data_IF_283226800630
#
_entry.id   IF_283226800630
#
_cell.length_a   1.000
_cell.length_b   1.000
_cell.length_c   1.000
_cell.angle_alpha   90.00
_cell.angle_beta   90.00
_cell.angle_gamma   90.00
#
_symmetry.space_group_name_H-M   'P 1'
#
loop_
_entity.id
_entity.type
_entity.pdbx_description
1 polymer ?
#
# COMPACT_ATOMS: atom_id res chain seq x y z
N UNK A 1 34.21 5.85 -1.31
CA UNK A 1 33.68 4.68 -1.75
C UNK A 1 32.59 5.24 -3.02
N UNK A 2 32.87 4.17 -4.08
CA UNK A 2 32.48 4.59 -5.10
C UNK A 2 30.76 4.41 -5.49
N UNK A 3 30.55 4.95 -6.25
CA UNK A 3 28.88 4.66 -5.93
C UNK A 3 28.29 3.18 -5.95
N UNK A 4 29.03 2.35 -6.85
CA UNK A 4 28.66 1.11 -7.30
C UNK A 4 28.88 0.28 -5.74
N UNK A 5 30.16 0.37 -5.28
CA UNK A 5 29.91 -0.23 -3.65
C UNK A 5 28.60 0.37 -2.31
N UNK A 6 28.40 1.44 -2.55
CA UNK A 6 27.38 2.30 -2.02
C UNK A 6 25.88 1.62 -2.34
N UNK A 7 26.01 0.89 -3.82
CA UNK A 7 24.71 0.59 -4.09
C UNK A 7 24.35 -0.93 -3.91
N UNK A 8 25.57 -1.60 -3.98
CA UNK A 8 25.75 -2.94 -3.69
C UNK A 8 25.10 -3.04 -2.17
N UNK A 9 26.39 -2.35 -1.17
CA UNK A 9 25.87 -2.52 0.04
C UNK A 9 24.27 -2.21 0.51
N UNK A 10 23.78 -1.18 -0.17
CA UNK A 10 22.41 -0.67 0.09
C UNK A 10 21.36 -1.97 -0.27
N UNK A 11 21.93 -2.64 -1.17
CA UNK A 11 20.87 -3.86 -1.83
C UNK A 11 21.37 -5.00 -0.46
N UNK A 12 22.84 -5.31 -0.17
CA UNK A 12 22.78 -6.04 0.97
C UNK A 12 22.26 -6.12 1.97
N UNK A 13 22.42 -4.78 2.56
CA UNK A 13 21.24 -4.41 3.96
C UNK A 13 19.84 -4.46 3.61
N UNK A 14 19.46 -4.23 2.47
CA UNK A 14 17.81 -4.28 2.16
C UNK A 14 17.57 -5.86 2.79
N UNK A 15 18.08 -7.17 1.89
CA UNK A 15 18.00 -8.57 2.05
C UNK A 15 17.77 -8.79 4.02
N UNK A 16 19.42 -7.99 4.49
CA UNK A 16 19.47 -8.63 6.15
C UNK A 16 18.35 -7.74 6.50
N UNK A 17 17.51 -6.55 6.54
CA UNK A 17 16.39 -6.08 7.13
C UNK A 17 15.29 -6.74 6.78
N UNK A 18 15.44 -7.75 5.76
CA UNK A 18 14.37 -8.74 5.36
C UNK A 18 13.26 -7.82 4.42
N UNK A 19 13.94 -7.03 3.44
CA UNK A 19 13.10 -6.62 1.90
C UNK A 19 12.97 -7.72 1.73
N UNK A 20 12.20 -8.01 0.37
CA UNK A 20 11.81 -8.74 -0.19
C UNK A 20 12.40 -7.99 -1.96
N UNK A 21 12.50 -7.12 -1.86
CA UNK A 21 13.18 -5.95 -3.19
C UNK A 21 14.08 -5.00 -2.44
N UNK A 22 14.90 -4.66 -3.24
CA UNK A 22 16.09 -3.21 -3.00
C UNK A 22 15.55 -2.47 -4.79
N UNK A 23 15.35 -1.39 -5.12
CA UNK A 23 15.87 -0.75 -6.08
C UNK A 23 16.06 0.93 -5.83
N UNK A 24 16.85 1.31 -6.76
CA UNK A 24 17.26 2.32 -6.24
C UNK A 24 16.97 3.64 -7.76
N UNK A 25 16.20 5.18 -7.74
CA UNK A 25 16.07 5.75 -9.03
C UNK A 25 17.06 6.84 -8.20
N UNK A 26 17.00 7.78 -9.35
CA UNK A 26 17.65 8.97 -9.25
C UNK A 26 16.75 9.81 -8.72
N UNK A 27 17.09 11.07 -7.54
CA UNK A 27 15.89 11.60 -6.91
C UNK A 27 15.56 13.20 -8.00
N UNK A 28 14.74 12.88 -8.93
CA UNK A 28 13.90 14.39 -9.73
C UNK A 28 12.91 14.20 -9.38
N UNK A 29 12.23 15.57 -10.12
CA UNK A 29 11.04 16.16 -10.12
C UNK A 29 10.17 14.84 -10.95
N UNK A 30 8.66 14.52 -10.47
CA UNK A 30 8.05 13.49 -10.72
C UNK A 30 7.18 14.63 -12.14
N UNK A 31 7.29 15.03 -13.10
CA UNK A 31 6.46 15.58 -14.33
C UNK A 31 5.10 14.89 -14.77
N UNK A 32 5.56 14.04 -14.99
CA UNK A 32 4.18 13.10 -15.50
C UNK A 32 2.98 12.73 -14.08
N UNK A 33 3.33 12.43 -13.37
CA UNK A 33 2.76 11.53 -12.17
C UNK A 33 2.28 13.27 -11.35
N UNK A 34 2.81 14.18 -11.79
CA UNK A 34 2.40 15.64 -11.41
C UNK A 34 0.61 16.01 -12.19
N UNK A 35 1.35 15.64 -13.11
CA UNK A 35 0.04 15.94 -14.23
C UNK A 35 -1.12 15.22 -14.13
N UNK A 36 -0.73 13.43 -13.54
CA UNK A 36 -1.75 12.41 -13.66
C UNK A 36 -2.53 12.57 -12.24
N UNK A 37 -1.31 12.94 -11.18
CA UNK A 37 -2.58 13.45 -9.88
C UNK A 37 -3.18 14.99 -9.89
N UNK A 38 -2.99 16.01 -10.87
CA UNK A 38 -3.32 17.15 -11.41
C UNK A 38 -4.91 16.25 -11.87
N UNK A 39 -4.64 15.41 -13.00
CA UNK A 39 -6.31 15.55 -13.23
C UNK A 39 -7.28 14.59 -12.73
N UNK A 40 -6.47 14.10 -11.90
CA UNK A 40 -6.86 12.67 -10.78
C UNK A 40 -7.46 13.66 -9.70
N UNK A 41 -7.40 14.92 -9.07
CA UNK A 41 -7.68 15.63 -8.00
C UNK A 41 -8.64 16.17 -8.63
N UNK A 42 -8.89 17.18 -9.83
CA UNK A 42 -9.48 17.72 -10.61
C UNK A 42 -10.51 17.23 -10.82
N UNK A 43 -10.86 15.46 -11.35
CA UNK A 43 -12.40 14.59 -11.50
C UNK A 43 -12.68 14.37 -10.17
N UNK A 44 -12.27 15.00 -8.91
CA UNK A 44 -12.45 14.60 -7.33
C UNK A 44 -12.71 13.21 -7.19
N UNK A 45 -11.92 12.54 -8.17
CA UNK A 45 -11.88 10.90 -7.92
C UNK A 45 -11.05 10.37 -6.40
N UNK A 46 -10.27 11.33 -5.82
CA UNK A 46 -9.86 11.09 -4.60
C UNK A 46 -10.99 11.44 -3.51
N UNK A 47 -11.66 11.54 -3.53
CA UNK A 47 -13.29 11.41 -2.73
C UNK A 47 -13.09 12.61 -1.69
N UNK A 48 -13.34 12.06 -0.34
CA UNK A 48 -13.33 12.77 1.01
C UNK A 48 -11.43 12.58 1.33
N UNK A 49 -10.59 12.24 0.09
CA UNK A 49 -9.09 12.00 0.70
C UNK A 49 -8.36 13.23 0.49
N UNK A 50 -9.00 14.33 1.32
CA UNK A 50 -8.48 15.98 0.82
C UNK A 50 -6.52 15.75 1.45
N UNK A 51 -6.32 15.02 2.08
CA UNK A 51 -5.21 15.14 2.59
C UNK A 51 -3.94 14.63 0.74
N UNK A 52 -4.79 14.20 -0.30
CA UNK A 52 -4.22 14.51 -1.42
C UNK A 52 -3.66 15.31 -2.14
N UNK A 53 -4.60 16.38 -1.70
CA UNK A 53 -4.15 17.55 -2.34
C UNK A 53 -3.21 18.52 -1.20
N UNK A 54 -3.34 18.28 -0.34
CA UNK A 54 -1.93 18.33 0.75
C UNK A 54 -0.47 18.21 -0.17
N UNK A 55 0.79 19.26 0.62
CA UNK A 55 1.69 19.05 0.11
C UNK A 55 2.00 18.17 -1.30
N UNK A 56 1.49 18.73 -2.42
CA UNK A 56 1.36 18.36 -3.86
C UNK A 56 2.68 18.65 -4.64
N UNK A 57 3.63 20.23 -3.99
CA UNK A 57 4.97 20.24 -4.34
C UNK A 57 6.12 18.63 -3.54
N UNK A 58 5.76 18.78 -2.37
CA UNK A 58 6.52 17.56 -1.84
C UNK A 58 5.81 16.21 -2.05
N UNK A 59 5.26 15.69 -2.80
CA UNK A 59 4.53 14.72 -3.47
C UNK A 59 5.59 14.72 -4.79
N UNK A 60 5.19 15.23 -5.81
CA UNK A 60 6.28 15.34 -6.71
C UNK A 60 7.72 15.89 -6.36
N UNK A 61 8.04 16.00 -5.62
CA UNK A 61 9.73 16.18 -5.63
C UNK A 61 10.40 15.79 -4.31
N UNK A 62 11.11 14.62 -4.30
CA UNK A 62 11.88 14.13 -3.31
C UNK A 62 12.30 15.06 -2.65
N UNK A 63 13.04 16.01 -3.25
CA UNK A 63 14.36 16.91 -3.03
C UNK A 63 14.03 18.15 -2.01
N UNK A 64 12.54 18.28 -2.27
CA UNK A 64 11.61 19.39 -1.12
C UNK A 64 11.43 18.33 0.21
N UNK A 65 11.55 17.07 0.31
CA UNK A 65 11.13 16.32 1.51
C UNK A 65 12.67 16.12 2.30
N UNK A 66 13.55 16.03 1.22
CA UNK A 66 15.02 15.59 2.03
C UNK A 66 15.81 16.39 1.03
N UNK A 67 16.45 17.75 1.69
CA UNK A 67 16.89 18.76 0.87
C UNK A 67 18.09 17.55 0.48
N UNK A 68 18.93 18.63 -0.29
CA UNK A 68 19.93 17.86 -1.28
C UNK A 68 20.00 15.93 -1.84
N UNK A 69 18.44 15.37 -1.74
CA UNK A 69 18.31 14.31 -1.75
C UNK A 69 19.21 14.02 -3.36
N UNK A 70 19.57 12.65 -3.74
CA UNK A 70 20.31 12.84 -4.76
C UNK A 70 19.43 11.13 -5.57
N UNK A 71 19.27 10.32 -4.24
CA UNK A 71 18.63 8.60 -4.47
C UNK A 71 16.97 8.87 -4.20
N UNK A 72 16.50 7.77 -4.17
CA UNK A 72 15.22 7.28 -3.77
C UNK A 72 15.36 5.96 -3.91
N UNK A 73 15.57 5.62 -2.82
CA UNK A 73 15.87 3.79 -2.67
C UNK A 73 14.86 3.21 -2.44
N UNK A 74 13.89 2.23 -3.10
CA UNK A 74 12.13 1.47 -2.70
C UNK A 74 12.56 0.27 -2.43
N UNK A 75 12.32 0.01 -1.78
CA UNK A 75 12.09 -1.15 -0.83
C UNK A 75 10.46 -2.23 -1.14
N UNK A 76 10.32 -3.47 -1.18
CA UNK A 76 9.26 -4.02 -0.97
C UNK A 76 9.35 -4.88 -0.16
N UNK A 77 8.05 -5.24 0.73
CA UNK A 77 7.66 -5.90 1.56
C UNK A 77 6.46 -6.79 1.49
N UNK A 78 6.95 -8.07 1.39
CA UNK A 78 5.86 -8.90 1.21
C UNK A 78 4.89 -9.09 2.19
N UNK A 79 3.85 -9.33 2.07
CA UNK A 79 2.29 -9.43 3.18
C UNK A 79 1.36 -10.52 2.41
N UNK A 80 1.49 -11.33 1.26
CA UNK A 80 0.96 -12.70 1.21
C UNK A 80 0.91 -13.58 2.17
N UNK A 81 -0.43 -13.48 2.24
CA UNK A 81 -0.35 -13.86 3.97
C UNK A 81 -0.51 -15.84 3.36
N UNK A 82 -0.27 -16.75 4.79
CA UNK A 82 0.10 -18.31 4.52
C UNK A 82 -1.42 -18.72 4.58
N UNK A 83 -2.19 -17.88 5.08
CA UNK A 83 -3.64 -18.62 6.13
C UNK A 83 -4.61 -17.40 4.77
N UNK A 84 -5.61 -17.99 3.90
CA UNK A 84 -6.40 -17.22 3.71
C UNK A 84 -7.60 -16.89 4.53
N UNK A 85 -8.90 -15.38 4.47
CA UNK A 85 -9.60 -15.79 5.83
C UNK A 85 -10.95 -16.72 4.87
N UNK A 86 -11.23 -17.46 5.65
CA UNK A 86 -12.29 -18.60 5.42
C UNK A 86 -14.05 -17.66 5.00
N UNK A 87 -14.84 -18.44 4.24
CA UNK A 87 -15.77 -17.55 3.70
C UNK A 87 -16.96 -17.80 4.60
N UNK A 88 -17.63 -17.07 4.77
CA UNK A 88 -18.89 -16.78 5.58
C UNK A 88 -18.69 -15.96 6.98
N UNK A 89 -17.70 -14.81 6.96
CA UNK A 89 -17.31 -13.96 8.20
C UNK A 89 -17.25 -12.73 6.89
N UNK A 90 -16.92 -11.43 8.36
CA UNK A 90 -16.92 -10.07 7.48
C UNK A 90 -15.29 -10.29 6.70
N UNK A 91 -14.94 -9.49 5.31
CA UNK A 91 -13.63 -9.92 5.06
C UNK A 91 -12.92 -8.56 5.46
N UNK A 92 -11.68 -8.71 5.73
CA UNK A 92 -10.47 -8.25 6.00
C UNK A 92 -9.30 -8.20 5.21
N UNK A 93 -9.25 -6.98 4.22
CA UNK A 93 -7.81 -7.09 3.06
C UNK A 93 -6.34 -7.62 3.75
N UNK A 94 -6.08 -8.42 3.10
CA UNK A 94 -4.67 -9.70 3.74
C UNK A 94 -3.92 -8.43 4.44
N UNK A 95 -3.62 -7.36 3.86
CA UNK A 95 -2.30 -6.81 4.08
C UNK A 95 -2.85 -6.10 6.05
N UNK A 96 -4.04 -6.35 6.45
CA UNK A 96 -4.43 -5.91 7.77
C UNK A 96 -4.97 -6.98 8.34
N UNK A 97 -4.24 -7.87 8.02
CA UNK A 97 -4.22 -9.51 9.41
C UNK A 97 -3.15 -9.19 10.61
N UNK A 98 -2.27 -8.74 10.41
CA UNK A 98 -1.43 -8.54 11.50
C UNK A 98 -0.97 -7.44 12.16
N UNK A 99 0.19 -6.89 12.40
CA UNK A 99 0.37 -5.30 13.23
C UNK A 99 0.65 -4.86 12.02
N UNK A 100 0.34 -3.49 12.45
CA UNK A 100 0.85 -2.14 11.60
C UNK A 100 2.18 -2.13 11.00
N UNK A 101 2.32 -2.48 9.41
CA UNK A 101 3.21 -2.20 8.47
C UNK A 101 3.88 -1.28 8.59
N UNK A 102 3.64 0.24 9.00
CA UNK A 102 4.17 1.36 9.46
C UNK A 102 4.64 1.08 10.15
N UNK A 103 4.24 0.88 11.12
CA UNK A 103 5.99 0.47 12.71
C UNK A 103 6.51 -0.32 12.46
N UNK A 104 6.59 -1.47 11.67
CA UNK A 104 7.33 -2.57 11.34
C UNK A 104 8.49 -2.23 10.69
N UNK A 105 7.84 -1.68 9.13
CA UNK A 105 8.81 -0.93 8.10
C UNK A 105 9.94 0.24 8.56
N UNK A 106 9.23 1.19 9.25
CA UNK A 106 9.41 2.19 9.75
C UNK A 106 11.26 2.26 10.38
N UNK A 107 10.61 0.84 12.03
CA UNK A 107 11.96 0.20 12.14
C UNK A 107 13.08 -0.02 11.51
N UNK A 108 12.60 -1.09 10.59
CA UNK A 108 13.45 -1.39 9.49
C UNK A 108 14.06 -0.42 8.77
N UNK A 109 13.58 0.56 8.46
CA UNK A 109 14.34 1.72 7.14
C UNK A 109 15.26 2.41 7.96
N UNK A 110 15.07 2.69 9.45
CA UNK A 110 15.24 3.33 10.33
C UNK A 110 16.75 2.63 11.00
N UNK A 111 17.06 1.53 11.00
CA UNK A 111 18.07 0.63 11.24
C UNK A 111 18.89 0.70 10.42
N UNK A 112 18.16 0.80 9.04
CA UNK A 112 18.70 0.03 7.63
C UNK A 112 20.02 1.85 7.18
N UNK A 113 19.37 2.67 7.83
CA UNK A 113 19.84 4.34 7.56
C UNK A 113 20.94 4.29 8.69
N UNK A 114 21.11 4.01 9.51
CA UNK A 114 21.85 3.67 11.32
C UNK A 114 22.88 2.73 10.43
N UNK A 115 22.75 1.85 10.08
CA UNK A 115 23.90 0.76 9.68
C UNK A 115 25.07 1.38 8.38
N UNK A 116 23.54 2.13 6.99
CA UNK A 116 24.44 2.92 5.87
C UNK A 116 25.24 3.87 6.46
N UNK A 117 24.55 4.61 7.59
CA UNK A 117 25.61 5.90 8.27
C UNK A 117 26.57 5.67 9.24
N UNK A 118 26.76 4.10 9.35
CA UNK A 118 28.10 3.14 10.12
C UNK A 118 29.00 3.17 8.99
N UNK A 119 28.91 2.43 8.63
CA UNK A 119 29.87 1.92 6.88
C UNK A 119 30.17 2.99 5.96
N UNK A 120 29.46 3.63 6.11
CA UNK A 120 29.68 5.02 4.40
C UNK A 120 30.05 6.51 5.36
N UNK A 121 29.77 6.79 5.84
CA UNK A 121 30.15 8.05 6.62
C UNK A 121 28.34 9.12 7.04
N UNK A 122 28.61 10.01 7.10
CA UNK A 122 27.17 10.84 7.55
C UNK A 122 26.26 10.89 6.30
N UNK A 123 25.68 10.70 6.23
CA UNK A 123 24.05 10.21 5.25
C UNK A 123 23.08 11.23 5.52
N UNK A 124 22.46 12.56 5.06
CA UNK A 124 21.44 13.31 5.33
C UNK A 124 20.19 12.42 4.33
N UNK A 125 19.42 11.70 5.19
CA UNK A 125 18.38 10.58 4.78
C UNK A 125 16.98 10.45 5.62
N UNK A 126 16.09 10.06 4.86
CA UNK A 126 14.78 9.64 5.69
C UNK A 126 13.68 8.62 5.37
N UNK A 127 13.49 7.49 6.15
CA UNK A 127 12.81 7.00 5.59
C UNK A 127 11.21 6.88 5.75
N UNK A 128 10.35 6.24 4.52
CA UNK A 128 8.65 6.64 4.06
C UNK A 128 8.46 5.13 4.42
N UNK A 129 6.52 5.79 4.53
CA UNK A 129 6.25 4.34 4.08
C UNK A 129 4.35 4.56 4.48
N UNK A 130 3.92 4.65 3.27
CA UNK A 130 2.40 5.13 2.84
C UNK A 130 1.89 7.00 3.31
N UNK A 131 2.29 6.89 5.17
CA UNK A 131 1.71 7.82 5.81
C UNK A 131 2.24 9.43 5.37
N UNK A 132 3.47 9.34 4.41
CA UNK A 132 3.82 10.64 4.03
C UNK A 132 3.17 11.13 2.81
N UNK A 133 4.04 12.30 2.13
CA UNK A 133 3.38 12.68 0.35
C UNK A 133 4.60 12.32 -0.16
N UNK A 134 4.55 11.24 -0.71
CA UNK A 134 5.68 10.48 -1.39
C UNK A 134 5.12 9.40 -2.40
N UNK A 135 5.00 9.33 -3.64
CA UNK A 135 4.19 9.17 -4.97
C UNK A 135 5.05 7.59 -5.11
N UNK A 136 5.01 6.96 -3.72
CA UNK A 136 5.96 5.45 -3.78
C UNK A 136 5.63 4.65 -4.56
N UNK A 137 4.38 4.26 -5.62
CA UNK A 137 4.30 3.65 -6.77
C UNK A 137 4.83 4.16 -7.69
N UNK A 138 5.20 5.45 -8.37
CA UNK A 138 5.91 5.83 -8.95
C UNK A 138 7.17 5.81 -8.87
N UNK A 139 7.84 6.08 -7.52
CA UNK A 139 9.22 5.41 -7.00
C UNK A 139 9.53 3.93 -7.86
N UNK A 140 8.83 2.98 -7.32
CA UNK A 140 8.69 1.79 -7.17
C UNK A 140 9.00 1.16 -8.69
N UNK A 141 8.53 1.80 -9.35
CA UNK A 141 8.64 1.79 -10.94
C UNK A 141 9.56 2.38 -11.37
N UNK A 142 9.69 3.25 -11.07
CA UNK A 142 11.55 4.12 -11.57
C UNK A 142 12.61 3.46 -11.08
N UNK A 143 12.63 2.99 -9.97
CA UNK A 143 13.68 1.92 -9.48
C UNK A 143 13.53 0.16 -9.81
N UNK A 144 12.48 -0.41 -10.67
CA UNK A 144 12.93 -1.20 -11.54
C UNK A 144 11.81 -2.69 -10.60
N UNK A 145 11.01 -2.16 -9.17
CA UNK A 145 10.51 -2.52 -8.50
C UNK A 145 9.41 -3.97 -9.75
N UNK A 146 8.83 -3.14 -10.13
CA UNK A 146 7.59 -3.95 -11.18
C UNK A 146 6.89 -2.84 -12.00
N UNK A 147 6.35 -2.72 -12.98
CA UNK A 147 5.20 -1.91 -13.70
C UNK A 147 3.75 -2.03 -12.99
N UNK A 148 3.18 -0.68 -13.24
CA UNK A 148 1.77 -0.70 -12.47
C UNK A 148 0.66 -1.35 -13.31
N UNK A 149 0.08 -2.05 -12.50
CA UNK A 149 -1.00 -2.86 -13.46
C UNK A 149 -2.49 -2.14 -13.75
N UNK A 150 -3.24 -2.25 -14.55
CA UNK A 150 -4.48 -1.76 -14.50
C UNK A 150 -5.34 -1.55 -13.04
N UNK A 151 -5.56 -2.30 -12.23
CA UNK A 151 -5.80 -2.22 -11.12
C UNK A 151 -5.28 -0.97 -10.64
N UNK A 152 -4.03 -0.43 -10.63
CA UNK A 152 -3.07 0.73 -9.87
C UNK A 152 -2.49 -0.01 -8.71
N UNK A 153 -2.30 -1.32 -8.46
CA UNK A 153 -1.11 -2.22 -7.84
C UNK A 153 0.09 -1.81 -8.71
N UNK A 154 1.31 -1.77 -7.93
CA UNK A 154 2.47 -2.29 -8.34
C UNK A 154 2.34 -3.76 -8.35
N UNK A 155 2.68 -4.49 -9.52
CA UNK A 155 2.80 -5.63 -9.91
C UNK A 155 4.59 -5.77 -10.34
N UNK A 156 5.30 -7.07 -9.34
CA UNK A 156 6.58 -7.26 -9.02
C UNK A 156 6.46 -8.57 -10.42
N UNK A 157 7.46 -8.89 -11.26
CA UNK A 157 7.27 -9.76 -11.93
C UNK A 157 7.88 -11.24 -11.37
N UNK A 158 7.43 -12.75 -11.71
CA UNK A 158 7.04 -13.36 -10.61
C UNK A 158 7.08 -13.40 -8.66
N UNK A 159 6.27 -12.46 -8.48
CA UNK A 159 6.02 -12.35 -7.01
C UNK A 159 4.50 -11.53 -6.49
N UNK A 160 3.91 -11.38 -7.83
CA UNK A 160 2.66 -10.61 -7.69
C UNK A 160 2.63 -9.60 -7.05
N UNK A 161 2.06 -8.94 -5.97
CA UNK A 161 1.35 -7.33 -5.85
C UNK A 161 1.00 -7.52 -4.28
N UNK A 162 1.13 -8.66 -3.63
CA UNK A 162 0.71 -8.47 -2.45
C UNK A 162 2.15 -8.11 -1.68
N UNK A 163 2.46 -6.18 -1.73
CA UNK A 163 3.93 -5.99 -1.04
C UNK A 163 3.20 -4.33 -0.73
N UNK A 164 3.57 -4.26 0.28
CA UNK A 164 3.99 -2.65 1.02
C UNK A 164 5.37 -2.11 0.31
N UNK A 165 5.38 -0.69 0.10
CA UNK A 165 5.96 -0.35 -0.46
C UNK A 165 6.69 0.65 0.53
N UNK A 166 8.10 0.75 0.39
CA UNK A 166 9.00 1.80 1.37
C UNK A 166 9.54 2.97 0.44
N UNK A 167 10.01 3.55 0.91
CA UNK A 167 11.13 4.46 0.51
C UNK A 167 12.36 5.08 1.58
N UNK A 168 13.53 5.31 1.17
CA UNK A 168 14.10 6.02 1.93
C UNK A 168 14.95 7.05 0.97
N UNK A 169 14.46 8.23 1.36
CA UNK A 169 15.07 9.22 0.00
C UNK A 169 16.26 9.68 1.02
N UNK A 170 18.17 9.77 0.16
CA UNK A 170 19.27 10.25 0.93
C UNK A 170 19.67 10.85 -0.20
N UNK A 171 20.79 11.36 0.42
CA UNK A 171 21.76 12.72 -0.56
C UNK A 171 23.60 12.03 -1.22
N UNK A 172 22.52 10.65 -0.86
CA UNK A 172 23.94 9.75 -1.27
C UNK A 172 23.48 9.28 -2.78
N UNK A 173 24.91 9.60 -3.65
CA UNK A 173 24.77 8.75 -4.90
C UNK A 173 24.65 7.84 -5.27
N UNK A 174 24.18 6.76 -6.10
CA UNK A 174 23.94 5.65 -6.01
C UNK A 174 23.92 5.22 -7.80
N UNK A 175 24.29 3.89 -8.37
CA UNK A 175 23.97 3.50 -9.40
C UNK A 175 22.55 3.36 -10.08
N UNK A 176 21.79 3.88 -10.90
CA UNK A 176 20.18 3.58 -10.39
C UNK A 176 19.90 2.41 -11.34
N UNK A 177 18.88 2.06 -10.88
CA UNK A 177 17.98 0.87 -11.76
C UNK A 177 17.36 1.55 -12.84
N UNK A 178 16.66 0.87 -13.12
CA UNK A 178 15.76 1.32 -14.84
C UNK A 178 14.85 0.66 -14.52
N UNK A 179 13.64 1.22 -14.83
CA UNK A 179 11.97 1.32 -14.59
C UNK A 179 11.91 -0.07 -15.62
N UNK A 180 11.08 -1.19 -15.45
CA UNK A 180 10.20 -1.58 -16.27
C UNK A 180 9.79 -1.31 -17.73
N UNK A 181 9.87 -1.41 -18.77
CA UNK A 181 9.41 -0.39 -19.52
C UNK A 181 7.94 -1.20 -20.35
N UNK A 182 7.92 -2.77 -19.41
CA UNK A 182 6.64 -3.43 -20.33
C UNK A 182 5.79 -3.53 -19.32
N UNK A 183 4.23 -3.02 -20.19
CA UNK A 183 3.42 -3.32 -19.38
C UNK A 183 2.83 -4.66 -19.52
N UNK A 184 2.93 -5.88 -18.58
CA UNK A 184 2.71 -7.27 -18.91
C UNK A 184 0.91 -7.92 -18.80
N UNK A 185 0.35 -6.73 -18.32
CA UNK A 185 -0.80 -6.52 -18.39
C UNK A 185 -1.75 -6.85 -19.80
N UNK A 186 -1.25 -6.04 -20.61
CA UNK A 186 -1.63 -6.15 -21.84
C UNK A 186 -3.38 -6.56 -22.01
N UNK A 187 -3.67 -7.38 -23.09
CA UNK A 187 -5.17 -7.31 -23.24
C UNK A 187 -6.24 -7.74 -21.96
N UNK A 188 -5.53 -8.03 -20.55
CA UNK A 188 -6.23 -8.36 -19.85
C UNK A 188 -7.21 -7.81 -18.86
N UNK A 189 -8.03 -8.36 -18.32
CA UNK A 189 -9.40 -7.51 -18.16
C UNK A 189 -9.71 -7.92 -16.53
N UNK A 190 -9.17 -8.62 -16.71
CA UNK A 190 -9.50 -9.58 -14.86
C UNK A 190 -10.54 -8.73 -13.76
N UNK A 191 -8.98 -7.45 -13.52
CA UNK A 191 -9.47 -6.83 -12.48
C UNK A 191 -10.10 -6.09 -12.56
N UNK A 192 -10.25 -5.31 -13.71
CA UNK A 192 -11.58 -4.58 -14.29
C UNK A 192 -12.51 -5.35 -14.15
N UNK A 193 -13.18 -6.21 -14.80
CA UNK A 193 -14.36 -6.98 -14.51
C UNK A 193 -14.88 -7.65 -13.44
N UNK A 194 -13.69 -7.67 -12.41
CA UNK A 194 -14.16 -8.56 -11.29
C UNK A 194 -14.48 -7.57 -10.12
N UNK A 195 -13.89 -6.34 -10.69
CA UNK A 195 -14.68 -5.21 -9.65
C UNK A 195 -16.40 -4.70 -9.53
N UNK A 196 -16.68 -4.81 -8.72
CA UNK A 196 -17.85 -4.80 -8.24
C UNK A 196 -18.66 -3.42 -8.31
N UNK A 197 -18.10 -2.10 -7.93
CA UNK A 197 -18.11 -0.82 -7.88
C UNK A 197 -17.45 -0.49 -9.39
N UNK A 198 -17.01 -1.15 -10.36
CA UNK A 198 -16.67 -0.46 -11.53
C UNK A 198 -15.58 0.84 -11.00
N UNK A 199 -14.87 0.61 -9.89
CA UNK A 199 -14.03 1.77 -9.32
C UNK A 199 -12.59 2.04 -10.45
N UNK A 200 -12.25 0.63 -11.31
CA UNK A 200 -11.10 0.62 -12.04
C UNK A 200 -11.21 1.35 -13.45
N UNK A 201 -10.74 2.00 -13.95
CA UNK A 201 -10.90 2.31 -15.69
C UNK A 201 -10.18 2.56 -16.29
N UNK A 202 -10.45 1.77 -17.95
CA UNK A 202 -9.34 1.61 -18.59
C UNK A 202 -8.15 2.09 -19.10
N UNK A 203 -7.82 3.56 -18.62
CA UNK A 203 -6.56 4.20 -18.23
C UNK A 203 -5.72 4.02 -17.25
N UNK A 204 -5.98 2.96 -16.12
CA UNK A 204 -5.64 2.57 -15.33
C UNK A 204 -5.52 3.29 -13.94
N UNK A 205 -6.72 4.32 -14.13
CA UNK A 205 -6.69 5.52 -12.96
C UNK A 205 -8.07 4.76 -12.42
N UNK A 206 -7.54 4.75 -11.13
CA UNK A 206 -9.09 4.26 -10.03
C UNK A 206 -9.91 5.50 -9.54
N UNK A 207 -11.29 5.62 -9.80
CA UNK A 207 -12.00 5.95 -8.92
C UNK A 207 -12.22 6.07 -8.00
N UNK A 208 -11.47 6.69 -6.60
CA UNK A 208 -11.58 5.92 -5.34
C UNK A 208 -12.73 5.98 -4.95
N UNK A 209 -13.59 7.15 -4.98
CA UNK A 209 -14.83 6.99 -4.39
C UNK A 209 -15.91 6.53 -4.93
N UNK A 210 -15.41 5.33 -5.77
CA UNK A 210 -16.20 4.04 -6.18
C UNK A 210 -15.57 3.24 -5.59
N UNK A 211 -14.16 3.09 -4.58
CA UNK A 211 -13.28 1.99 -4.66
C UNK A 211 -14.07 1.19 -3.31
N UNK A 212 -14.13 0.22 -2.87
CA UNK A 212 -14.81 -0.69 -2.00
C UNK A 212 -13.52 -0.20 -0.64
N UNK A 213 -12.16 -0.17 -0.93
CA UNK A 213 -11.46 0.03 0.07
C UNK A 213 -11.70 1.68 0.69
N UNK A 214 -11.91 2.49 -0.51
CA UNK A 214 -12.07 4.09 0.15
C UNK A 214 -13.42 4.19 1.25
N UNK A 215 -14.49 3.48 1.05
CA UNK A 215 -15.27 3.67 1.95
C UNK A 215 -15.69 2.94 2.95
N UNK A 216 -14.73 1.87 3.12
CA UNK A 216 -14.30 0.82 4.68
C UNK A 216 -13.05 1.15 5.18
N UNK A 217 -12.15 2.27 4.19
CA UNK A 217 -11.05 2.58 5.33
C UNK A 217 -10.93 4.23 5.62
N UNK A 218 -11.47 4.93 4.12
CA UNK A 218 -11.19 6.31 4.55
C UNK A 218 -12.59 7.43 4.51
N UNK A 219 -13.45 6.65 4.61
CA UNK A 219 -14.87 7.72 4.49
C UNK A 219 -15.33 7.71 5.88
N UNK A 220 -15.06 9.01 6.48
CA UNK A 220 -15.23 9.54 7.48
C UNK A 220 -17.17 9.17 8.05
N UNK A 221 -17.50 9.55 7.20
CA UNK A 221 -19.16 9.81 7.39
C UNK A 221 -19.50 8.87 8.11
N UNK A 222 -21.28 8.87 9.16
CA UNK A 222 -21.15 7.62 9.89
C UNK A 222 -22.35 6.83 8.91
N UNK A 223 -22.62 6.91 7.92
CA UNK A 223 -23.79 6.18 6.94
C UNK A 223 -22.57 6.55 5.71
N UNK A 224 -22.94 5.02 4.67
CA UNK A 224 -22.71 4.88 3.07
C UNK A 224 -23.57 5.26 2.88
N UNK A 225 -23.83 6.40 2.58
CA UNK A 225 -25.04 6.59 1.01
C UNK A 225 -25.17 5.26 0.06
N UNK A 226 -26.14 5.18 -0.26
CA UNK A 226 -26.68 3.64 -0.49
C UNK A 226 -26.94 4.07 -2.00
N UNK A 227 -26.59 5.12 -2.59
CA UNK A 227 -27.00 5.77 -3.76
C UNK A 227 -26.99 4.67 -5.29
N UNK A 228 -26.21 3.34 -4.92
CA UNK A 228 -26.72 2.73 -5.70
C UNK A 228 -26.43 1.26 -5.13
N UNK A 229 -26.82 0.05 -6.18
CA UNK A 229 -26.75 -1.43 -6.07
C UNK A 229 -25.51 -1.85 -5.76
N UNK A 230 -24.55 -1.25 -4.97
CA UNK A 230 -23.30 -1.84 -5.20
C UNK A 230 -22.86 -2.88 -4.13
N UNK A 231 -22.83 -4.05 -4.36
CA UNK A 231 -22.28 -4.84 -3.43
C UNK A 231 -21.10 -4.93 -2.68
N UNK A 232 -20.47 -4.70 -1.38
CA UNK A 232 -19.55 -4.93 -1.18
C UNK A 232 -19.09 -5.98 -0.86
N UNK A 233 -19.89 -7.74 -1.34
CA UNK A 233 -19.19 -8.83 -1.75
C UNK A 233 -18.58 -8.84 0.10
N UNK A 234 -19.24 -8.64 1.11
CA UNK A 234 -18.76 -8.94 2.78
C UNK A 234 -17.53 -8.29 2.83
N UNK A 235 -16.93 -7.34 2.21
CA UNK A 235 -15.78 -6.80 2.66
C UNK A 235 -15.99 -5.74 3.80
N UNK A 236 -15.38 -5.74 5.00
CA UNK A 236 -15.35 -5.10 6.20
C UNK A 236 -14.37 -3.69 6.01
N UNK A 237 -13.26 -4.41 5.93
CA UNK A 237 -12.06 -3.40 5.78
C UNK A 237 -11.03 -3.94 4.73
N UNK A 238 -10.73 -2.58 3.79
CA UNK A 238 -10.08 -2.68 2.80
C UNK A 238 -11.07 -3.48 1.58
N UNK A 239 -10.30 -3.91 0.48
CA UNK A 239 -10.75 -4.48 -0.64
C UNK A 239 -9.70 -5.14 -1.26
N UNK A 240 -9.28 -6.66 -1.48
CA UNK A 240 -8.37 -7.32 -2.28
C UNK A 240 -8.57 -7.83 -3.56
N UNK A 241 -10.28 -7.68 -4.10
CA UNK A 241 -11.16 -8.57 -5.23
C UNK A 241 -9.88 -7.99 -6.48
N UNK A 242 -9.26 -6.93 -6.82
CA UNK A 242 -8.72 -6.76 -7.77
C UNK A 242 -7.27 -7.49 -7.67
N UNK A 243 -6.22 -7.96 -6.57
CA UNK A 243 -5.57 -8.73 -6.40
C UNK A 243 -5.80 -9.99 -6.31
N UNK A 244 -6.84 -10.54 -5.98
CA UNK A 244 -6.72 -11.76 -6.14
C UNK A 244 -7.48 -12.69 -7.72
N UNK A 245 -7.96 -12.05 -8.21
CA UNK A 245 -7.85 -12.14 -9.43
C UNK A 245 -6.78 -12.00 -10.21
N UNK A 246 -5.76 -11.34 -9.65
CA UNK A 246 -4.22 -10.93 -11.04
C UNK A 246 -3.66 -12.12 -11.21
N UNK A 247 -4.00 -12.44 -12.26
CA UNK A 247 -3.26 -13.80 -12.58
C UNK A 247 -1.45 -13.56 -12.52
N UNK A 248 -1.40 -12.53 -12.07
CA UNK A 248 0.34 -12.39 -11.63
C UNK A 248 0.54 -12.92 -10.07
N UNK A 249 -0.64 -13.20 -9.42
CA UNK A 249 -0.76 -12.86 -7.91
C UNK A 249 -0.64 -15.06 -7.55
N UNK A 250 -0.38 -15.75 -8.89
CA UNK A 250 0.08 -16.91 -8.29
C UNK A 250 1.36 -17.51 -8.21
N UNK A 251 1.83 -16.24 -8.73
CA UNK A 251 3.46 -16.00 -8.32
C UNK A 251 3.54 -15.80 -6.74
N UNK A 252 2.47 -15.60 -6.12
CA UNK A 252 3.12 -15.06 -4.88
C UNK A 252 2.89 -16.08 -4.17
N UNK A 253 3.95 -15.84 -2.98
CA UNK A 253 4.09 -17.03 -1.90
C UNK A 253 3.95 -16.12 -0.47
N UNK A 254 4.11 -17.12 0.42
CA UNK A 254 3.61 -16.80 2.06
C UNK A 254 4.55 -15.78 2.49
N UNK A 255 4.65 -15.06 3.17
CA UNK A 255 5.24 -14.21 4.09
C UNK A 255 6.10 -14.48 5.02
N UNK A 256 7.56 -14.19 5.27
CA UNK A 256 8.42 -14.68 6.75
C UNK A 256 7.86 -13.52 7.77
N UNK A 257 7.35 -13.09 7.39
CA UNK A 257 7.40 -12.07 8.68
C UNK A 257 6.48 -12.15 9.84
N UNK A 258 6.67 -12.24 11.40
CA UNK A 258 6.21 -12.79 12.24
C UNK A 258 5.17 -11.83 12.89
N UNK A 259 5.22 -10.33 12.14
CA UNK A 259 4.14 -9.39 13.15
C UNK A 259 3.40 -9.34 12.12
N UNK A 260 2.98 -9.65 10.96
CA UNK A 260 2.40 -9.36 9.97
C UNK A 260 1.35 -11.00 9.57
N UNK A 261 1.48 -11.76 10.87
CA UNK A 261 0.78 -13.27 10.86
C UNK A 261 -0.83 -12.49 11.62
N UNK A 262 -2.19 -12.94 11.10
CA UNK A 262 -3.32 -12.64 11.41
C UNK A 262 -3.04 -12.61 13.11
N UNK A 263 -4.02 -11.85 13.78
CA UNK A 263 -3.94 -11.54 14.67
C UNK A 263 -5.10 -12.71 15.12
N UNK A 264 -5.00 -12.89 16.64
CA UNK A 264 -5.74 -14.37 16.67
C UNK A 264 -7.23 -13.76 16.57
N UNK A 265 -8.34 -14.86 15.96
CA UNK A 265 -9.58 -15.17 15.95
C UNK A 265 -9.72 -14.07 14.81
N UNK A 266 -8.97 -12.92 14.56
CA UNK A 266 -9.44 -11.94 13.47
C UNK A 266 -10.14 -12.48 12.12
N UNK A 267 -9.72 -13.84 11.33
CA UNK A 267 -10.11 -14.10 10.45
C UNK A 267 -11.49 -14.95 10.56
N UNK A 268 -11.80 -15.17 11.84
CA UNK A 268 -13.19 -15.90 12.16
C UNK A 268 -14.05 -14.85 12.86
N UNK A 269 -14.21 -13.51 12.82
CA UNK A 269 -14.84 -12.96 13.57
C UNK A 269 -16.15 -12.72 12.84
N UNK A 270 -17.70 -13.05 13.35
CA UNK A 270 -18.93 -13.20 13.09
C UNK A 270 -19.30 -11.65 13.00
N UNK A 271 -20.22 -11.15 11.78
CA UNK A 271 -20.83 -9.75 12.01
C UNK A 271 -21.40 -9.50 13.13
N UNK A 272 -21.62 -10.46 14.63
CA UNK A 272 -22.26 -10.22 15.33
C UNK A 272 -20.78 -9.64 16.37
N UNK A 273 -19.71 -10.35 16.71
CA UNK A 273 -18.80 -10.28 17.25
C UNK A 273 -18.17 -9.08 17.26
N UNK A 274 -18.33 -8.13 15.94
CA UNK A 274 -17.69 -6.44 15.68
C UNK A 274 -18.88 -6.02 16.19
N UNK A 275 -20.28 -6.08 16.03
CA UNK A 275 -21.10 -5.27 16.38
C UNK A 275 -21.52 -4.83 17.92
N UNK A 276 -20.86 -6.30 18.89
CA UNK A 276 -20.84 -6.08 20.27
C UNK A 276 -19.48 -5.57 20.55
N UNK A 277 -19.01 -5.58 20.26
CA UNK A 277 -17.40 -5.63 20.89
C UNK A 277 -17.68 -4.21 21.13
N UNK A 278 -16.72 -3.65 22.57
CA UNK A 278 -17.01 -2.05 22.80
C UNK A 278 -15.35 -1.88 22.54
N UNK A 279 -15.48 -0.16 22.68
CA UNK A 279 -14.35 0.52 22.35
C UNK A 279 -13.19 0.13 22.91
N UNK A 280 -13.23 -0.08 24.21
CA UNK A 280 -11.79 -0.55 25.10
C UNK A 280 -11.11 -1.65 24.90
N UNK A 281 -12.35 -3.03 24.30
CA UNK A 281 -11.86 -4.03 23.92
C UNK A 281 -11.26 -4.42 22.17
N UNK A 282 -11.75 -3.45 21.40
CA UNK A 282 -11.25 -2.91 20.21
C UNK A 282 -10.03 -2.35 20.21
N UNK A 283 -9.82 -1.27 21.07
CA UNK A 283 -8.25 -0.49 21.37
C UNK A 283 -7.36 -1.35 21.70
N UNK A 284 -7.69 -2.70 22.83
CA UNK A 284 -6.68 -3.45 23.59
C UNK A 284 -6.08 -4.51 22.53
N UNK A 285 -7.24 -4.92 21.23
CA UNK A 285 -7.19 -6.06 20.91
C UNK A 285 -6.42 -5.38 19.74
N UNK A 286 -6.37 -4.29 18.95
CA UNK A 286 -6.39 -4.17 17.71
C UNK A 286 -5.03 -2.57 18.12
N UNK A 287 -4.59 -2.79 19.14
CA UNK A 287 -3.85 -1.00 19.25
C UNK A 287 -3.02 -1.03 18.51
N UNK A 288 -2.05 -2.41 17.51
CA UNK A 288 -1.24 -2.37 16.94
C UNK A 288 -1.79 -2.79 15.50
N UNK A 289 -2.90 -2.65 14.75
CA UNK A 289 -3.15 -2.97 13.51
C UNK A 289 -3.88 -1.66 12.59
N UNK A 290 -3.58 -1.57 11.42
CA UNK A 290 -3.99 -1.13 10.72
C UNK A 290 -5.72 -0.87 10.71
N UNK A 291 -6.29 -1.61 11.39
CA UNK A 291 -8.27 -1.58 11.64
C UNK A 291 -8.30 -0.32 12.53
N UNK A 292 -7.12 -0.33 13.46
CA UNK A 292 -7.09 1.96 13.96
C UNK A 292 -7.68 3.00 12.96
N UNK A 293 -7.53 2.29 11.82
CA UNK A 293 -7.52 3.43 10.58
C UNK A 293 -8.85 3.98 10.79
N UNK A 294 -10.02 3.17 10.46
CA UNK A 294 -10.99 2.84 10.33
C UNK A 294 -12.21 3.61 11.69
N UNK A 295 -11.71 3.28 12.45
CA UNK A 295 -11.77 3.24 14.09
C UNK A 295 -13.20 2.22 14.73
N UNK A 296 -13.14 1.50 15.56
CA UNK A 296 -14.24 0.58 16.02
C UNK A 296 -15.35 0.76 15.11
N UNK A 297 -16.28 2.30 14.99
CA UNK A 297 -17.34 2.81 14.22
C UNK A 297 -17.27 2.93 13.24
N UNK A 298 -16.05 2.84 12.50
CA UNK A 298 -16.30 2.55 10.94
C UNK A 298 -16.17 1.39 10.45
N UNK A 299 -15.53 0.54 11.15
CA UNK A 299 -15.89 -0.93 10.97
C UNK A 299 -17.32 -1.53 11.30
N UNK A 300 -17.86 -1.04 12.70
CA UNK A 300 -19.35 -1.05 13.05
C UNK A 300 -20.24 -1.01 11.75
N UNK A 301 -20.10 0.54 11.35
CA UNK A 301 -20.65 0.62 9.90
C UNK A 301 -20.63 0.12 8.90
N UNK A 302 -19.78 -0.17 8.91
CA UNK A 302 -19.62 -1.20 7.22
C UNK A 302 -20.30 -3.12 7.43
N UNK A 303 -19.85 -2.88 8.95
CA UNK A 303 -20.89 -4.66 9.14
C UNK A 303 -22.40 -4.42 9.45
N UNK A 304 -22.75 -3.28 9.60
CA UNK A 304 -24.25 -2.49 9.69
C UNK A 304 -24.62 -2.59 7.93
N UNK A 305 -23.95 -1.99 7.41
CA UNK A 305 -24.58 -1.61 5.66
C UNK A 305 -24.12 -3.18 5.03
N UNK A 306 -23.34 -4.26 5.40
CA UNK A 306 -23.19 -5.51 4.71
C UNK A 306 -24.57 -6.40 5.01
N UNK A 307 -25.34 -5.59 6.41
CA UNK A 307 -26.31 -6.26 7.07
C UNK A 307 -27.47 -6.22 6.39
N UNK A 308 -27.33 -4.83 5.89
CA UNK A 308 -28.44 -4.36 5.12
C UNK A 308 -28.55 -4.73 4.40
N UNK A 309 -27.63 -5.63 3.03
CA UNK A 309 -27.58 -5.77 2.08
C UNK A 309 -27.74 -7.54 1.82
N UNK A 310 -27.73 -8.54 2.71
CA UNK A 310 -27.92 -9.49 2.60
C UNK A 310 -29.14 -10.08 3.38
N UNK A 311 -30.40 -9.51 2.73
CA UNK A 311 -31.65 -9.52 2.90
C UNK A 311 -32.38 -9.89 1.78
#
# INVERSE_FOLDING_TARGET
>A
MNQFKHTQLIKELALQHGFDFCGIAEAKELTEDAFRLEQWLAKGFHGDMHYMEKHFDLRINPKKLVPGAKSVITFLKNYSPEQEQPSGFPKIAKYAYGQDYHEVIKLALNQMLDDLRQKIGPIEGRGFVDSAPVLERSWAWLSGAGWIGKNGNLIQPKKGSYFFIASLIVDLECVYDQPIAKDYCGTCTKCIDACPTQAILPNKTIEANHCISYYTIELKKQQIETASDRSYQDWAFGCDICQDVCPWNRFSHPHQESKFKPIEGLLTMSKDAWLEMEEVSFKARFKQSPLLRSKLNGIKRNIEYLRSRGR
#
